data_IF_468506443843
#
_entry.id   IF_468506443843
#
_cell.length_a   1.000
_cell.length_b   1.000
_cell.length_c   1.000
_cell.angle_alpha   90.00
_cell.angle_beta   90.00
_cell.angle_gamma   90.00
#
_symmetry.space_group_name_H-M   'P 1'
#
loop_
_entity.id
_entity.type
_entity.pdbx_description
1 polymer ?
#
# COMPACT_ATOMS: atom_id res chain seq x y z
N UNK A 1 0.39 -17.36 1.42
CA UNK A 1 0.11 -16.13 2.13
C UNK A 1 -1.34 -15.52 2.32
N UNK A 2 -1.98 -15.42 3.57
CA UNK A 2 -3.12 -14.43 3.51
C UNK A 2 -3.32 -13.17 2.75
N UNK A 3 -2.47 -12.34 2.80
CA UNK A 3 -2.33 -10.88 2.03
C UNK A 3 -2.69 -11.21 0.34
N UNK A 4 -1.98 -12.28 -0.29
CA UNK A 4 -2.35 -12.68 -1.41
C UNK A 4 -4.13 -13.12 -2.27
N UNK A 5 -4.59 -13.58 -0.86
CA UNK A 5 -6.11 -13.50 -1.23
C UNK A 5 -7.04 -11.85 -0.95
N UNK A 6 -6.40 -11.00 -0.33
CA UNK A 6 -6.65 -9.44 -0.41
C UNK A 6 -6.66 -8.96 -1.92
N UNK A 7 -7.77 -7.87 -1.84
CA UNK A 7 -7.66 -7.42 -3.33
C UNK A 7 -6.63 -6.31 -3.51
N UNK A 8 -6.10 -6.44 -4.60
CA UNK A 8 -4.85 -5.70 -5.29
C UNK A 8 -4.87 -4.56 -4.44
N UNK A 9 -6.49 -3.64 -4.66
CA UNK A 9 -6.17 -2.45 -3.77
C UNK A 9 -5.91 -2.18 -2.51
N UNK A 10 -6.38 -2.97 -1.70
CA UNK A 10 -5.73 -3.11 -0.11
C UNK A 10 -4.23 -3.26 -0.09
N UNK A 11 -4.11 -3.97 -0.71
CA UNK A 11 -2.43 -4.53 -0.55
C UNK A 11 -1.55 -2.71 -0.49
N UNK A 12 -2.24 -2.59 -2.01
CA UNK A 12 -1.73 -1.19 -1.96
C UNK A 12 -1.37 -0.09 -1.25
N UNK A 13 -2.53 0.04 -0.35
CA UNK A 13 -3.03 1.14 0.35
C UNK A 13 -2.16 0.56 2.13
N UNK A 14 -2.65 -0.41 2.12
CA UNK A 14 -1.78 -1.17 3.36
C UNK A 14 -0.17 -0.77 3.20
N UNK A 15 0.35 -0.75 2.10
CA UNK A 15 1.71 -1.15 1.48
C UNK A 15 2.25 0.75 2.14
N UNK A 16 1.35 1.36 1.21
CA UNK A 16 1.44 2.83 1.27
C UNK A 16 1.31 3.52 2.71
N UNK A 17 0.27 2.87 3.47
CA UNK A 17 -0.22 3.61 4.82
C UNK A 17 1.13 3.62 5.68
N UNK A 18 2.08 2.35 5.52
CA UNK A 18 3.50 2.53 6.73
C UNK A 18 4.35 3.41 5.98
N UNK A 19 4.63 3.53 4.32
CA UNK A 19 5.40 4.87 4.20
C UNK A 19 5.17 5.03 2.84
N UNK A 20 5.52 5.70 2.14
CA UNK A 20 5.76 6.13 1.07
C UNK A 20 6.53 5.37 0.50
N UNK A 21 6.32 5.04 -1.14
CA UNK A 21 6.99 4.25 -1.98
C UNK A 21 6.89 4.80 -3.32
N UNK A 22 8.13 3.92 -3.98
CA UNK A 22 8.42 4.45 -5.67
C UNK A 22 7.50 3.57 -6.32
N UNK A 23 7.19 3.92 -7.59
CA UNK A 23 6.78 2.82 -8.68
C UNK A 23 7.55 1.53 -8.67
N UNK A 24 8.63 1.71 -8.58
CA UNK A 24 9.65 0.56 -9.29
C UNK A 24 9.45 -0.51 -8.10
N UNK A 25 9.98 0.08 -6.33
CA UNK A 25 9.57 -0.51 -5.28
C UNK A 25 8.11 -1.46 -4.97
N UNK A 26 7.38 -0.76 -5.07
CA UNK A 26 6.09 -1.13 -4.80
C UNK A 26 5.42 -2.07 -5.84
N UNK A 27 6.40 -1.79 -6.92
CA UNK A 27 5.72 -2.98 -7.99
C UNK A 27 6.82 -4.51 -7.66
N UNK A 28 7.82 -4.42 -7.17
CA UNK A 28 8.76 -5.05 -6.98
C UNK A 28 8.25 -6.17 -5.57
N UNK A 29 7.54 -5.48 -4.73
CA UNK A 29 6.70 -5.69 -3.62
C UNK A 29 5.72 -6.75 -3.77
N UNK A 30 5.14 -6.09 -4.64
CA UNK A 30 3.97 -6.60 -5.00
C UNK A 30 3.91 -8.11 -5.90
N UNK A 31 5.36 -8.30 -6.86
CA UNK A 31 5.29 -9.11 -7.67
C UNK A 31 5.78 -10.43 -7.09
N UNK A 32 6.78 -10.24 -5.44
CA UNK A 32 6.88 -10.84 -4.93
C UNK A 32 5.79 -11.76 -4.15
N UNK A 33 5.19 -11.00 -3.87
CA UNK A 33 3.28 -11.50 -3.68
C UNK A 33 2.35 -11.74 -4.12
N UNK A 34 3.01 -12.32 -5.37
CA UNK A 34 1.94 -13.26 -6.74
C UNK A 34 1.64 -11.94 -7.66
N UNK A 35 1.59 -10.95 -7.29
CA UNK A 35 0.65 -9.83 -8.78
C UNK A 35 2.21 -10.38 -10.10
N UNK A 36 0.92 -10.47 -11.35
CA UNK A 36 1.56 -10.82 -12.18
C UNK A 36 1.41 -9.45 -13.32
N UNK A 37 1.63 -9.85 -14.15
CA UNK A 37 2.35 -8.56 -15.11
C UNK A 37 1.01 -7.70 -15.83
N UNK A 38 0.17 -8.50 -15.85
CA UNK A 38 -1.18 -7.93 -16.38
C UNK A 38 -2.00 -6.81 -15.36
N UNK A 39 -1.83 -7.58 -14.21
CA UNK A 39 -1.93 -6.43 -13.00
C UNK A 39 -1.08 -5.40 -12.77
N UNK A 40 -0.22 -4.97 -13.47
CA UNK A 40 0.41 -3.84 -13.19
C UNK A 40 0.12 -2.96 -13.63
N UNK A 41 -0.91 -2.86 -14.75
CA UNK A 41 -1.51 -1.76 -15.17
C UNK A 41 -2.75 -1.10 -14.07
N UNK A 42 -3.24 -2.09 -13.52
CA UNK A 42 -4.18 -1.98 -12.56
C UNK A 42 -3.98 -1.52 -11.52
N UNK A 43 -2.70 -1.93 -11.31
CA UNK A 43 -1.75 -1.38 -9.69
C UNK A 43 -1.23 0.22 -10.12
N UNK A 44 -1.07 0.31 -11.22
CA UNK A 44 -0.78 2.42 -11.79
C UNK A 44 -2.18 2.97 -11.11
N UNK A 45 -2.77 2.18 -11.98
CA UNK A 45 -4.35 3.13 -11.66
C UNK A 45 -4.67 2.91 -10.37
N UNK A 46 -4.67 2.19 -9.58
CA UNK A 46 -5.06 1.75 -8.28
C UNK A 46 -4.43 2.67 -7.58
N UNK A 47 -2.84 2.88 -8.15
CA UNK A 47 -2.31 4.33 -7.08
C UNK A 47 -2.76 5.72 -7.88
N UNK A 48 -2.73 5.68 -8.82
CA UNK A 48 -3.29 7.03 -9.13
C UNK A 48 -4.90 7.55 -8.14
N UNK A 49 -5.77 6.36 -7.87
CA UNK A 49 -6.69 6.18 -7.15
C UNK A 49 -6.87 6.33 -5.66
N UNK A 50 -5.41 6.02 -5.38
CA UNK A 50 -5.52 5.47 -3.29
C UNK A 50 -4.21 6.31 -3.12
N UNK A 51 -3.39 6.56 -3.77
CA UNK A 51 -2.11 7.37 -3.51
C UNK A 51 -2.16 8.86 -4.18
N UNK A 52 -1.36 9.87 -3.39
CA UNK A 52 -0.80 11.02 -4.14
C UNK A 52 0.71 10.66 -4.89
N UNK A 53 0.83 10.89 -6.32
CA UNK A 53 2.30 11.20 -6.63
C UNK A 53 2.95 12.53 -6.25
N UNK A 54 4.27 12.54 -5.27
CA UNK A 54 5.01 13.26 -5.00
C UNK A 54 5.76 13.56 -6.19
N UNK A 55 5.74 14.52 -6.86
CA UNK A 55 6.85 15.39 -8.38
C UNK A 55 8.34 15.30 -7.93
N UNK A 56 8.57 15.47 -6.57
CA UNK A 56 9.54 15.70 -5.73
C UNK A 56 11.13 14.58 -6.26
N UNK A 57 10.22 13.20 -5.71
CA UNK A 57 10.73 12.25 -5.73
C UNK A 57 10.37 10.83 -6.09
N UNK A 58 9.09 11.21 -7.04
CA UNK A 58 8.34 10.55 -7.54
C UNK A 58 7.92 8.69 -6.41
N UNK A 59 7.81 9.65 -5.60
CA UNK A 59 7.09 8.28 -4.22
C UNK A 59 6.12 9.14 -4.44
N UNK A 60 4.68 7.49 -4.18
CA UNK A 60 3.43 7.71 -4.15
C UNK A 60 2.99 7.40 -2.28
N UNK A 61 2.54 8.26 -1.76
CA UNK A 61 2.08 8.52 -0.81
C UNK A 61 0.64 8.14 -0.43
N UNK A 62 0.00 7.62 0.61
CA UNK A 62 -1.39 6.81 0.75
C UNK A 62 -2.19 8.18 0.81
N UNK A 63 -3.46 8.57 0.34
CA UNK A 63 -4.37 9.36 0.81
C UNK A 63 -4.61 9.93 1.89
N UNK A 64 -4.52 10.42 2.57
CA UNK A 64 -5.09 11.21 4.20
C UNK A 64 -6.47 9.79 4.32
N UNK A 65 -7.65 10.71 3.60
CA UNK A 65 -8.69 10.14 3.01
C UNK A 65 -9.29 8.53 3.55
N UNK A 66 -8.02 7.67 2.91
CA UNK A 66 -7.85 6.79 2.96
C UNK A 66 -7.18 5.99 4.29
N UNK A 67 -6.99 6.76 5.04
CA UNK A 67 -5.90 6.20 6.51
C UNK A 67 -7.13 5.63 7.37
N UNK A 68 -8.31 6.23 7.14
CA UNK A 68 -9.43 5.41 7.94
C UNK A 68 -9.95 4.31 7.49
N UNK A 69 -9.52 3.93 6.12
CA UNK A 69 -9.59 2.37 5.55
C UNK A 69 -9.07 1.41 6.02
N UNK A 70 -7.41 1.58 6.38
CA UNK A 70 -6.56 1.03 6.59
C UNK A 70 -7.01 -0.06 7.80
N UNK A 71 -6.75 -1.25 7.54
CA UNK A 71 -6.60 -2.47 8.77
C UNK A 71 -5.87 -2.57 9.68
N UNK A 72 -6.22 -2.59 11.46
CA UNK A 72 -4.67 -3.00 12.12
C UNK A 72 -4.37 -4.21 11.81
N UNK A 73 -5.33 -5.05 11.80
CA UNK A 73 -5.08 -6.56 11.61
C UNK A 73 -4.69 -7.40 10.43
N UNK A 74 -4.09 -6.24 9.17
CA UNK A 74 -3.38 -6.86 8.08
C UNK A 74 -2.81 -7.62 8.07
N UNK A 75 -2.52 -8.70 7.75
CA UNK A 75 -1.54 -10.17 7.54
C UNK A 75 -0.64 -9.96 7.12
N UNK A 76 -0.44 -8.39 6.45
CA UNK A 76 1.24 -8.40 5.95
C UNK A 76 1.77 -7.46 6.95
N UNK A 77 0.98 -7.00 8.56
CA UNK A 77 2.06 -6.13 9.06
C UNK A 77 2.08 -6.87 10.29
N UNK A 78 4.13 -6.69 10.64
CA UNK A 78 4.43 -7.22 11.76
C UNK A 78 3.79 -6.31 13.00
N UNK A 79 4.16 -7.03 14.13
CA UNK A 79 3.38 -6.06 15.52
C UNK A 79 4.79 -4.70 15.55
N UNK A 80 5.19 -4.78 15.08
CA UNK A 80 6.15 -3.21 15.12
C UNK A 80 5.06 -2.46 13.80
N UNK A 81 5.06 -2.69 12.64
CA UNK A 81 4.16 -1.88 12.14
C UNK A 81 2.65 -1.32 11.88
N UNK A 82 2.35 -2.81 13.06
CA UNK A 82 0.97 -2.41 13.47
C UNK A 82 0.93 -1.01 14.69
N UNK A 83 1.91 -1.07 15.22
CA UNK A 83 2.24 -0.18 16.61
C UNK A 83 2.49 1.02 15.60
N UNK A 84 3.54 1.03 14.54
CA UNK A 84 3.66 2.50 13.97
C UNK A 84 2.12 2.83 13.33
N UNK A 85 1.45 2.30 13.07
CA UNK A 85 -0.05 2.46 12.63
C UNK A 85 -1.04 2.63 13.60
N UNK A 86 -0.51 2.65 14.85
CA UNK A 86 -1.78 2.93 15.58
C UNK A 86 -1.48 4.88 16.41
N UNK A 87 -0.11 4.97 15.83
CA UNK A 87 0.76 6.21 15.79
C UNK A 87 0.00 7.20 14.74
N UNK A 88 0.59 6.72 13.35
CA UNK A 88 -0.07 7.78 12.19
C UNK A 88 -2.04 7.62 12.44
N UNK A 89 -2.17 6.59 12.19
CA UNK A 89 -4.05 6.60 12.01
C UNK A 89 -4.32 7.15 12.90
N UNK A 90 -5.69 7.98 12.38
CA UNK A 90 -6.44 9.24 13.20
C UNK A 90 -7.19 8.35 14.00
N UNK A 91 -7.51 8.64 15.55
CA UNK A 91 -7.79 8.10 16.49
C UNK A 91 -9.74 8.09 16.19
#
# INVERSE_FOLDING_TARGET
SAVYQRPCRDRVMHLLALRSYKKPELLARLQRDGISQKDKNSVETILQEVAQLNPKDNSYMLKDCLFKDIQKDWPGYSETERGLLQLILPR
#
